data_IF_657380928630
#
_entry.id   IF_657380928630
#
_cell.length_a   1.000
_cell.length_b   1.000
_cell.length_c   1.000
_cell.angle_alpha   90.00
_cell.angle_beta   90.00
_cell.angle_gamma   90.00
#
_symmetry.space_group_name_H-M   'P 1'
#
loop_
_entity.id
_entity.type
_entity.pdbx_description
1 polymer ?
#
# COMPACT_ATOMS: atom_id res chain seq x y z
N UNK A 1 -24.50 -12.00 -44.96
CA UNK A 1 -24.26 -11.47 -43.72
C UNK A 1 -22.61 -11.09 -43.79
N UNK A 2 -22.69 -9.76 -43.36
CA UNK A 2 -21.27 -9.04 -43.96
C UNK A 2 -20.62 -9.30 -42.40
N UNK A 3 -19.67 -10.09 -42.30
CA UNK A 3 -19.58 -10.06 -40.18
C UNK A 3 -18.22 -9.09 -40.40
N UNK A 4 -18.10 -8.41 -39.87
CA UNK A 4 -16.75 -7.46 -39.43
C UNK A 4 -16.19 -7.71 -38.55
N UNK A 5 -14.81 -8.47 -38.54
CA UNK A 5 -13.71 -9.30 -38.32
C UNK A 5 -12.71 -7.29 -37.89
N UNK A 6 -13.34 -7.05 -36.33
CA UNK A 6 -12.41 -6.09 -35.49
C UNK A 6 -11.05 -6.60 -35.93
N UNK A 7 -10.15 -5.64 -36.61
CA UNK A 7 -9.10 -6.02 -36.18
C UNK A 7 -8.36 -6.17 -34.90
N UNK A 8 -7.26 -7.32 -34.41
CA UNK A 8 -6.98 -7.90 -33.30
C UNK A 8 -6.10 -6.83 -32.70
N UNK A 9 -5.49 -5.82 -33.84
CA UNK A 9 -4.57 -4.72 -33.31
C UNK A 9 -4.74 -3.73 -32.63
N UNK A 10 -6.64 -2.92 -32.61
CA UNK A 10 -6.54 -2.26 -31.71
C UNK A 10 -6.02 -2.30 -30.93
N UNK A 11 -5.60 -1.66 -30.15
CA UNK A 11 -4.62 -1.22 -28.80
C UNK A 11 -5.86 -0.50 -27.94
N UNK A 12 -5.63 -1.34 -26.78
CA UNK A 12 -6.60 -0.76 -25.76
C UNK A 12 -6.14 0.74 -25.17
N UNK A 13 -6.80 1.80 -25.73
CA UNK A 13 -6.05 3.07 -25.39
C UNK A 13 -5.97 3.58 -24.26
N UNK A 14 -4.86 4.36 -23.83
CA UNK A 14 -4.13 4.54 -22.15
C UNK A 14 -5.13 5.21 -21.66
N UNK A 15 -6.06 5.78 -22.33
CA UNK A 15 -6.87 6.92 -21.47
C UNK A 15 -8.37 5.78 -20.72
N UNK A 16 -8.52 4.86 -21.27
CA UNK A 16 -9.58 3.63 -20.74
C UNK A 16 -8.70 2.79 -19.31
N UNK A 17 -7.57 3.19 -18.74
CA UNK A 17 -6.61 3.09 -17.67
C UNK A 17 -7.43 3.50 -16.86
N UNK A 18 -7.91 3.10 -15.29
CA UNK A 18 -8.21 3.57 -14.38
C UNK A 18 -7.50 4.46 -13.34
N UNK A 19 -8.20 5.76 -13.16
CA UNK A 19 -6.63 6.52 -12.58
C UNK A 19 -6.78 6.77 -11.33
N UNK A 20 -5.90 6.10 -11.00
CA UNK A 20 -5.40 5.21 -9.35
C UNK A 20 -5.34 6.88 -8.39
N UNK A 21 -5.76 7.04 -7.53
CA UNK A 21 -5.30 8.03 -6.80
C UNK A 21 -4.04 7.63 -5.88
N UNK A 22 -2.84 8.11 -6.43
CA UNK A 22 -1.82 8.08 -5.45
C UNK A 22 -1.63 9.05 -4.62
N UNK A 23 -2.22 8.72 -3.07
CA UNK A 23 -1.57 9.18 -2.18
C UNK A 23 -0.64 8.39 -1.81
N UNK A 24 0.37 8.53 -2.40
CA UNK A 24 1.81 7.97 -2.24
C UNK A 24 2.33 8.87 -1.25
N UNK A 25 3.44 7.97 -0.03
CA UNK A 25 3.98 8.30 0.83
C UNK A 25 5.93 8.49 0.70
N UNK A 26 5.79 8.38 -0.11
CA UNK A 26 6.99 8.54 -0.85
C UNK A 26 7.35 8.62 -2.46
N UNK A 27 8.24 9.01 -2.81
CA UNK A 27 8.99 9.50 -3.87
C UNK A 27 9.30 8.29 -5.19
N UNK A 28 9.82 7.20 -4.39
CA UNK A 28 10.12 6.02 -5.32
C UNK A 28 9.40 4.61 -4.74
N UNK A 29 8.97 4.26 -6.17
CA UNK A 29 8.50 2.77 -6.31
C UNK A 29 8.93 1.59 -6.00
N UNK A 30 8.81 0.58 -5.73
CA UNK A 30 9.32 -0.62 -6.01
C UNK A 30 9.46 -1.17 -7.26
N UNK A 31 9.05 -0.71 -8.57
CA UNK A 31 9.74 -0.98 -9.89
C UNK A 31 8.72 0.66 -10.66
N UNK A 32 9.13 1.00 -11.79
CA UNK A 32 8.42 2.18 -12.83
C UNK A 32 6.74 1.56 -12.69
N UNK A 33 6.11 2.71 -13.12
CA UNK A 33 4.57 2.40 -13.36
C UNK A 33 4.38 1.47 -14.42
N UNK A 34 5.02 1.58 -15.76
CA UNK A 34 4.98 1.19 -16.75
C UNK A 34 5.17 -0.67 -16.56
N UNK A 35 6.07 -0.95 -15.78
CA UNK A 35 6.58 -2.03 -15.47
C UNK A 35 5.50 -2.83 -14.71
N UNK A 36 4.75 -1.92 -13.68
CA UNK A 36 3.91 -2.61 -12.98
C UNK A 36 2.85 -2.79 -13.37
N UNK A 37 2.45 -2.02 -14.62
CA UNK A 37 1.05 -1.89 -15.23
C UNK A 37 0.70 -3.57 -15.77
N UNK A 38 1.95 -3.88 -16.16
CA UNK A 38 2.53 -5.01 -17.20
C UNK A 38 2.57 -6.32 -16.34
N UNK A 39 3.20 -6.13 -15.20
CA UNK A 39 4.16 -7.26 -14.19
C UNK A 39 3.33 -6.96 -13.24
N UNK A 40 2.81 -6.50 -12.55
CA UNK A 40 2.13 -6.41 -10.94
C UNK A 40 1.95 -7.69 -10.73
N UNK A 41 0.86 -8.55 -11.28
CA UNK A 41 0.73 -9.86 -10.63
C UNK A 41 1.79 -10.99 -10.73
N UNK A 42 2.78 -10.66 -12.00
CA UNK A 42 4.15 -11.87 -12.03
C UNK A 42 4.71 -11.17 -10.58
N UNK A 43 5.16 -10.26 -10.77
CA UNK A 43 5.70 -9.69 -9.46
C UNK A 43 5.69 -10.21 -8.25
N UNK A 44 4.14 -10.11 -7.86
CA UNK A 44 3.61 -10.63 -6.66
C UNK A 44 3.46 -12.49 -6.52
N UNK A 45 3.19 -12.84 -7.71
CA UNK A 45 3.11 -14.48 -7.21
C UNK A 45 4.80 -14.72 -7.48
N UNK A 46 5.84 -13.96 -7.75
CA UNK A 46 7.30 -14.55 -7.92
C UNK A 46 7.51 -13.80 -6.02
N UNK A 47 7.28 -13.05 -5.57
CA UNK A 47 7.39 -12.67 -4.01
C UNK A 47 6.54 -13.50 -3.09
N UNK A 48 5.47 -14.17 -3.33
CA UNK A 48 4.91 -15.13 -2.85
C UNK A 48 5.74 -16.20 -2.44
N UNK A 49 6.26 -16.43 -3.61
CA UNK A 49 6.87 -18.02 -3.85
C UNK A 49 8.17 -18.12 -3.37
N UNK A 50 9.02 -16.79 -3.45
CA UNK A 50 10.32 -16.59 -2.79
C UNK A 50 9.60 -16.21 -1.36
N UNK A 51 9.22 -15.92 -0.86
CA UNK A 51 8.96 -16.02 0.53
C UNK A 51 8.27 -17.09 1.00
N UNK A 52 7.78 -17.77 0.61
CA UNK A 52 6.61 -18.90 1.27
C UNK A 52 7.94 -20.11 0.89
N UNK A 53 8.59 -20.53 0.17
CA UNK A 53 9.77 -21.33 -0.36
C UNK A 53 10.99 -21.57 0.16
N UNK A 54 11.51 -20.68 -0.32
CA UNK A 54 12.85 -20.08 -0.19
C UNK A 54 13.27 -18.73 0.97
N UNK A 55 12.53 -18.56 1.65
CA UNK A 55 12.33 -17.56 3.15
C UNK A 55 13.49 -16.06 2.77
N UNK A 56 13.16 -15.52 0.92
CA UNK A 56 13.62 -14.42 1.06
C UNK A 56 12.57 -13.09 0.80
N UNK A 57 12.78 -12.87 1.70
CA UNK A 57 11.72 -11.61 2.64
C UNK A 57 11.92 -9.99 1.84
N UNK A 58 12.98 -9.87 1.14
CA UNK A 58 13.11 -8.76 1.21
C UNK A 58 13.81 -8.49 -0.64
N UNK A 59 12.93 -7.18 -1.11
CA UNK A 59 13.10 -7.00 -2.30
C UNK A 59 13.84 -5.65 -2.33
N UNK A 60 15.13 -4.93 -3.46
CA UNK A 60 16.32 -4.14 -3.88
C UNK A 60 15.27 -3.37 -4.51
N UNK A 61 14.77 -2.08 -4.11
CA UNK A 61 14.32 -0.85 -4.83
C UNK A 61 15.37 -0.20 -5.83
N UNK A 62 14.79 0.37 -6.76
CA UNK A 62 15.78 1.25 -7.79
C UNK A 62 16.86 2.28 -6.88
N UNK A 63 16.63 2.78 -6.04
CA UNK A 63 17.85 3.44 -5.57
C UNK A 63 18.93 2.38 -4.30
N UNK A 64 18.57 1.29 -4.47
CA UNK A 64 19.64 0.56 -3.92
C UNK A 64 18.78 0.15 -2.02
N UNK A 65 17.32 0.70 -1.49
CA UNK A 65 17.56 0.53 -0.99
C UNK A 65 16.13 -0.96 -0.15
N UNK A 66 16.08 -1.31 0.92
CA UNK A 66 15.27 -2.51 0.96
C UNK A 66 14.45 -2.36 1.56
N UNK A 67 13.39 -3.09 1.16
CA UNK A 67 11.46 -3.28 1.36
C UNK A 67 11.21 -4.49 1.69
N UNK A 68 10.33 -4.80 2.67
CA UNK A 68 10.30 -6.38 2.49
C UNK A 68 9.09 -6.59 1.98
N UNK A 69 9.36 -8.12 1.26
CA UNK A 69 7.82 -8.29 0.40
C UNK A 69 6.77 -9.05 1.05
N UNK A 70 6.49 -7.66 1.20
CA UNK A 70 5.03 -7.47 1.96
C UNK A 70 3.98 -7.15 1.76
N UNK A 71 2.49 -7.21 1.18
CA UNK A 71 1.23 -6.39 0.90
C UNK A 71 1.15 -5.46 1.78
N UNK A 72 1.29 -5.84 3.55
CA UNK A 72 0.52 -4.62 4.18
C UNK A 72 2.13 -3.88 4.58
N UNK A 73 2.85 -3.97 4.75
CA UNK A 73 4.11 -3.31 5.37
C UNK A 73 4.96 -2.57 3.99
N UNK A 74 4.59 -3.05 2.56
CA UNK A 74 5.33 -2.31 1.59
C UNK A 74 4.35 -1.64 0.79
N UNK A 75 3.59 -2.45 -0.01
CA UNK A 75 2.65 -2.02 -0.59
C UNK A 75 1.57 -1.21 -0.09
N UNK A 76 0.96 -1.72 0.93
CA UNK A 76 -0.32 -0.64 1.95
C UNK A 76 0.56 -0.06 2.67
N UNK A 77 1.49 0.16 2.97
CA UNK A 77 2.66 1.18 3.76
C UNK A 77 2.54 2.52 3.07
N UNK A 78 2.34 2.63 1.92
CA UNK A 78 2.88 3.60 1.14
C UNK A 78 1.00 3.36 -0.02
N UNK A 79 0.17 2.95 -0.16
CA UNK A 79 -1.17 2.91 -0.78
C UNK A 79 -1.89 2.75 0.71
N UNK A 80 -2.25 4.14 1.02
CA UNK A 80 -2.84 3.78 2.23
C UNK A 80 -4.54 3.33 1.80
N UNK A 81 -4.86 2.93 0.84
CA UNK A 81 -6.42 2.29 0.80
C UNK A 81 -6.43 0.95 -0.25
N UNK A 82 -6.78 0.17 0.02
CA UNK A 82 -6.55 -1.12 -0.92
C UNK A 82 -8.16 -1.37 -1.68
N UNK A 83 -9.06 -0.55 -1.53
CA UNK A 83 -10.17 0.06 -1.86
C UNK A 83 -10.22 0.89 -2.82
N UNK A 84 -9.14 2.09 -2.10
CA UNK A 84 -9.14 3.53 -3.90
C UNK A 84 -7.79 3.20 -4.61
N UNK A 85 -6.99 2.11 -4.31
CA UNK A 85 -5.72 1.48 -5.37
C UNK A 85 -5.85 0.09 -5.69
N UNK A 86 -6.32 -0.71 -5.01
CA UNK A 86 -5.69 -2.47 -5.33
C UNK A 86 -7.38 -2.60 -6.34
N UNK A 87 -8.23 -2.00 -5.61
CA UNK A 87 -9.34 -2.34 -6.13
C UNK A 87 -9.93 -1.43 -7.61
N UNK A 88 -9.57 -0.75 -7.85
CA UNK A 88 -9.63 0.07 -9.01
C UNK A 88 -9.69 -0.59 -9.92
N UNK A 89 -7.99 -1.09 -9.92
CA UNK A 89 -7.44 -2.53 -11.26
C UNK A 89 -8.13 -3.52 -11.69
N UNK A 90 -8.34 -3.93 -10.07
CA UNK A 90 -9.22 -5.28 -10.32
C UNK A 90 -10.58 -5.43 -10.66
N UNK A 91 -11.64 -4.43 -10.74
CA UNK A 91 -12.48 -4.46 -10.81
C UNK A 91 -12.86 -4.14 -12.34
N UNK A 92 -11.85 -2.90 -12.98
CA UNK A 92 -11.38 -2.85 -14.20
C UNK A 92 -11.57 -4.14 -15.10
N UNK A 93 -10.84 -4.75 -14.70
CA UNK A 93 -9.86 -5.93 -15.01
C UNK A 93 -10.55 -7.33 -14.53
N UNK A 94 -12.07 -7.17 -14.22
CA UNK A 94 -13.25 -8.30 -13.53
C UNK A 94 -12.43 -9.78 -13.05
N UNK A 95 -11.29 -9.18 -11.76
CA UNK A 95 -10.38 -10.27 -11.44
C UNK A 95 -10.87 -10.28 -9.59
N UNK A 96 -10.68 -11.19 -9.13
CA UNK A 96 -10.84 -11.62 -7.90
C UNK A 96 -9.55 -11.66 -7.31
N UNK A 97 -8.51 -11.50 -6.92
CA UNK A 97 -7.26 -12.11 -6.51
C UNK A 97 -7.50 -13.06 -5.06
N UNK A 98 -7.07 -14.37 -5.03
CA UNK A 98 -7.20 -15.00 -3.56
C UNK A 98 -6.64 -14.77 -2.54
N UNK A 99 -5.43 -13.94 -2.91
CA UNK A 99 -4.17 -13.56 -2.03
C UNK A 99 -4.89 -13.14 -0.28
N UNK A 100 -6.22 -12.78 -0.56
CA UNK A 100 -7.05 -12.42 1.16
C UNK A 100 -7.39 -13.96 1.11
N UNK A 101 -7.31 -14.85 0.50
CA UNK A 101 -7.86 -16.14 1.65
C UNK A 101 -7.03 -16.02 2.80
N UNK A 102 -5.96 -15.60 2.54
CA UNK A 102 -4.54 -16.21 3.79
C UNK A 102 -4.19 -15.19 4.06
N UNK A 103 -4.24 -13.73 3.77
CA UNK A 103 -3.98 -12.41 3.85
C UNK A 103 -4.89 -11.72 4.20
N UNK A 104 -4.60 -11.29 6.12
CA UNK A 104 -5.35 -9.98 6.64
C UNK A 104 -5.41 -8.59 5.85
N UNK A 105 -6.19 -8.11 5.44
CA UNK A 105 -6.72 -6.94 5.38
C UNK A 105 -6.33 -5.88 6.38
N UNK A 106 -5.26 -4.93 6.32
CA UNK A 106 -5.25 -4.35 7.36
C UNK A 106 -6.80 -3.35 7.49
N UNK A 107 -7.23 -3.45 8.54
CA UNK A 107 -8.73 -2.37 8.59
C UNK A 107 -8.33 -0.75 8.14
N UNK A 108 -6.87 -0.51 8.95
CA UNK A 108 -6.11 1.33 7.97
C UNK A 108 -4.91 0.63 8.01
N UNK A 109 -3.78 1.84 7.70
CA UNK A 109 -3.05 1.76 7.28
C UNK A 109 -1.81 0.84 8.35
N UNK A 110 -0.80 0.00 7.82
CA UNK A 110 -0.56 -1.08 8.17
C UNK A 110 0.94 -0.40 9.41
N UNK A 111 0.60 -1.86 10.57
CA UNK A 111 1.31 -2.05 11.74
C UNK A 111 1.43 -1.32 13.11
N UNK A 112 0.26 -0.72 14.01
CA UNK A 112 -0.10 -0.53 14.96
C UNK A 112 -0.88 -1.63 15.44
N UNK A 113 -0.91 -1.64 16.98
CA UNK A 113 -1.52 -2.62 17.64
C UNK A 113 -3.20 -2.92 17.66
N UNK A 114 -3.68 -1.81 16.71
CA UNK A 114 -4.81 -0.98 16.50
C UNK A 114 -5.69 -1.48 15.50
N UNK A 115 -5.17 -2.58 14.69
CA UNK A 115 -5.61 -3.09 13.58
C UNK A 115 -6.90 -4.17 14.03
N UNK A 116 -6.84 -4.65 15.12
CA UNK A 116 -7.97 -5.80 15.06
C UNK A 116 -8.95 -5.10 15.97
N UNK A 117 -9.14 -3.72 16.58
CA UNK A 117 -10.22 -3.86 17.32
C UNK A 117 -11.59 -3.04 16.27
N UNK A 118 -12.91 -3.50 16.19
CA UNK A 118 -13.97 -3.38 15.68
C UNK A 118 -14.68 -2.14 16.33
N UNK A 119 -14.34 -0.88 16.37
CA UNK A 119 -14.69 0.32 16.95
C UNK A 119 -15.42 1.07 15.97
N UNK A 120 -17.05 1.67 16.79
CA UNK A 120 -17.90 2.29 16.35
C UNK A 120 -17.17 3.69 16.33
N UNK A 121 -18.05 3.99 15.26
CA UNK A 121 -17.43 5.58 14.56
C UNK A 121 -16.88 6.87 15.53
N UNK A 122 -17.54 6.69 16.85
CA UNK A 122 -17.65 7.36 18.34
C UNK A 122 -16.17 7.04 19.15
N UNK A 123 -15.20 6.16 18.70
CA UNK A 123 -14.17 5.13 19.60
C UNK A 123 -13.27 5.53 18.95
N UNK A 124 -13.45 5.79 17.55
CA UNK A 124 -12.04 6.40 16.63
C UNK A 124 -12.00 7.61 16.99
N UNK A 125 -13.07 8.10 17.10
CA UNK A 125 -12.86 9.65 17.13
C UNK A 125 -12.22 9.87 18.50
N UNK A 126 -12.58 9.21 19.70
CA UNK A 126 -12.02 9.48 21.36
C UNK A 126 -10.35 9.11 20.82
N UNK A 127 -10.03 7.93 20.41
CA UNK A 127 -8.91 7.45 20.11
C UNK A 127 -7.97 8.25 19.21
N UNK A 128 -8.66 8.52 18.08
CA UNK A 128 -7.87 10.04 17.23
C UNK A 128 -7.20 11.39 18.57
N UNK A 129 -8.01 11.61 19.47
CA UNK A 129 -8.15 12.34 20.30
C UNK A 129 -7.04 12.37 21.37
N UNK A 130 -7.34 10.77 21.54
CA UNK A 130 -6.03 10.00 22.68
C UNK A 130 -4.49 10.08 22.38
N UNK A 131 -4.39 9.74 20.83
CA UNK A 131 -3.10 9.48 20.11
C UNK A 131 -2.65 11.03 19.82
N UNK A 132 -3.13 11.72 19.46
CA UNK A 132 -3.25 13.46 19.57
C UNK A 132 -2.31 13.87 20.76
N UNK A 133 -3.29 13.82 21.76
CA UNK A 133 -2.94 14.63 22.90
C UNK A 133 -1.69 13.59 23.43
N UNK A 134 -1.51 12.32 23.12
CA UNK A 134 -0.17 11.87 23.85
C UNK A 134 1.07 12.54 22.78
N UNK A 135 0.94 12.60 21.33
CA UNK A 135 2.00 13.02 20.42
C UNK A 135 2.02 14.65 20.90
N UNK A 136 1.05 15.41 21.07
CA UNK A 136 1.16 16.66 22.22
C UNK A 136 2.62 16.50 23.15
N UNK A 137 2.01 15.83 24.50
CA UNK A 137 3.01 15.75 25.55
C UNK A 137 4.42 14.96 25.46
N UNK A 138 4.20 13.85 24.14
CA UNK A 138 6.04 13.83 23.49
C UNK A 138 6.50 14.61 22.74
N UNK A 139 5.74 16.19 21.98
CA UNK A 139 6.53 17.05 21.45
C UNK A 139 6.95 18.07 22.86
N UNK A 140 6.24 18.13 23.65
CA UNK A 140 6.20 19.10 24.86
C UNK A 140 7.23 18.29 25.60
N UNK A 141 7.85 16.87 25.61
CA UNK A 141 8.54 16.72 26.57
C UNK A 141 9.64 16.59 25.64
N UNK A 142 10.23 16.57 24.58
CA UNK A 142 11.18 16.60 23.67
C UNK A 142 11.89 17.92 23.44
N UNK A 143 10.24 19.31 23.58
CA UNK A 143 11.38 20.69 23.45
C UNK A 143 11.65 21.30 24.72
N UNK A 144 10.83 20.54 25.93
CA UNK A 144 11.50 20.50 27.67
C UNK A 144 13.30 20.33 27.71
N UNK A 145 13.26 19.02 27.19
CA UNK A 145 14.26 18.21 27.18
C UNK A 145 15.88 19.14 26.28
N UNK A 146 15.25 19.89 25.24
CA UNK A 146 15.77 20.90 24.39
C UNK A 146 16.46 21.91 25.02
N UNK A 147 15.42 22.68 25.65
CA UNK A 147 15.29 23.73 26.55
C UNK A 147 16.89 23.69 27.69
N UNK A 148 16.66 22.62 28.71
CA UNK A 148 17.69 22.05 29.44
C UNK A 148 19.14 22.17 28.86
N UNK A 149 18.58 21.64 27.67
CA UNK A 149 20.01 21.43 27.22
C UNK A 149 21.26 22.38 26.61
N UNK A 150 20.24 23.53 26.60
CA UNK A 150 20.30 25.02 26.02
C UNK A 150 21.26 26.07 26.96
N UNK A 151 21.18 25.66 28.22
CA UNK A 151 21.55 26.28 29.76
C UNK A 151 22.47 25.66 30.24
N UNK A 152 23.38 25.18 29.28
CA UNK A 152 24.72 24.68 29.62
C UNK A 152 25.92 24.71 28.80
#
# INVERSE_FOLDING_TARGET
>A
MLGATFPFWQSIDPEDFPKVAMETKGEQCVAPAEYMRKNHMLLLNNWRDSVVRDGERFHIMPDGSRVEKSLTKTCLGCHVSKKQFCEECHTYASVKPYCWECHVVPKSGGHTELSGIETDEIKQQELLNNLLARNQQFSDSNLQLLEVKNDQ
#
